data_IF_970484468436
#
_entry.id   IF_970484468436
#
_cell.length_a   1.000
_cell.length_b   1.000
_cell.length_c   1.000
_cell.angle_alpha   90.00
_cell.angle_beta   90.00
_cell.angle_gamma   90.00
#
_symmetry.space_group_name_H-M   'P 1'
#
loop_
_entity.id
_entity.type
_entity.pdbx_description
1 polymer ?
#
# COMPACT_ATOMS: atom_id res chain seq x y z
N UNK A 1 -4.20 10.84 10.93
CA UNK A 1 -3.56 11.33 9.45
C UNK A 1 -2.32 11.46 9.85
N UNK A 2 -1.26 10.81 9.39
CA UNK A 2 -0.36 11.22 9.66
C UNK A 2 0.40 11.78 8.39
N UNK A 3 1.32 12.87 8.84
CA UNK A 3 1.91 13.85 7.76
C UNK A 3 2.65 12.99 6.66
N UNK A 4 2.43 13.00 5.49
CA UNK A 4 3.07 12.60 4.55
C UNK A 4 4.88 13.07 4.26
N UNK A 5 5.49 12.77 4.92
CA UNK A 5 6.53 13.67 5.26
C UNK A 5 7.76 12.44 4.57
N UNK A 6 7.11 11.43 4.33
CA UNK A 6 7.99 10.00 3.57
C UNK A 6 8.56 10.55 2.38
N UNK A 7 8.02 11.03 1.52
CA UNK A 7 7.63 11.35 0.11
C UNK A 7 9.05 12.03 -0.58
N UNK A 8 9.96 11.13 -1.10
CA UNK A 8 10.94 12.45 -1.95
C UNK A 8 9.69 12.49 -3.35
N UNK A 9 10.15 13.97 -3.26
CA UNK A 9 8.98 14.56 -5.26
C UNK A 9 7.80 14.99 -4.58
N UNK A 10 7.60 16.17 -4.21
CA UNK A 10 6.44 17.06 -3.57
C UNK A 10 5.39 17.07 -4.77
N UNK A 11 5.90 16.78 -5.74
CA UNK A 11 5.28 16.99 -7.31
C UNK A 11 4.44 15.70 -7.76
N UNK A 12 4.70 14.33 -7.45
CA UNK A 12 3.86 13.19 -7.76
C UNK A 12 2.38 13.36 -7.43
N UNK A 13 1.89 14.19 -6.29
CA UNK A 13 1.28 13.85 -5.74
C UNK A 13 -0.22 15.32 -5.66
N UNK A 14 0.63 16.23 -6.88
CA UNK A 14 -0.32 17.25 -6.74
C UNK A 14 -1.05 16.90 -7.83
N UNK A 15 -2.58 17.46 -8.00
CA UNK A 15 -3.41 17.05 -9.46
C UNK A 15 -3.02 18.14 -10.14
N UNK A 16 -2.80 17.74 -11.35
CA UNK A 16 -2.54 17.84 -12.67
C UNK A 16 -2.83 19.22 -13.36
N UNK A 17 -4.55 19.64 -13.27
CA UNK A 17 -4.95 20.48 -13.66
C UNK A 17 -5.31 21.56 -12.18
N UNK A 18 -5.60 21.10 -11.15
CA UNK A 18 -6.00 22.35 -10.00
C UNK A 18 -4.98 22.27 -9.29
N UNK A 19 -3.59 21.85 -9.11
CA UNK A 19 -2.10 21.97 -8.07
C UNK A 19 -2.80 21.82 -6.78
N UNK A 20 -4.22 21.07 -6.73
CA UNK A 20 -5.00 20.59 -4.95
C UNK A 20 -3.29 19.55 -4.84
N UNK A 21 -2.78 19.39 -3.12
CA UNK A 21 -1.96 18.16 -2.86
C UNK A 21 -3.02 17.11 -2.17
N UNK A 22 -2.54 15.71 -2.67
CA UNK A 22 -3.47 14.83 -1.97
C UNK A 22 -2.88 14.51 -0.71
N UNK A 23 -3.59 13.82 -0.05
CA UNK A 23 -3.49 13.62 1.59
C UNK A 23 -3.27 12.26 1.01
N UNK A 24 -1.70 11.64 1.57
CA UNK A 24 -1.55 10.42 1.74
C UNK A 24 -1.36 9.99 3.34
N UNK A 25 -1.29 8.59 3.05
CA UNK A 25 -0.89 7.61 4.17
C UNK A 25 -0.29 6.59 3.52
N UNK A 26 -0.08 5.47 4.98
CA UNK A 26 0.22 3.90 4.39
C UNK A 26 -0.82 3.08 3.77
N UNK A 27 -0.32 2.01 3.68
CA UNK A 27 -1.38 0.96 2.96
C UNK A 27 -2.31 0.12 3.60
N UNK A 28 -3.59 -0.15 3.65
CA UNK A 28 -4.54 -0.19 4.48
C UNK A 28 -5.12 -1.45 4.04
N UNK A 29 -4.89 -2.38 4.45
CA UNK A 29 -5.66 -4.22 4.19
C UNK A 29 -7.05 -4.24 4.75
N UNK A 30 -7.39 -3.57 5.89
CA UNK A 30 -8.49 -3.19 6.26
C UNK A 30 -9.61 -3.39 5.20
N UNK A 31 -9.23 -2.10 4.58
CA UNK A 31 -9.67 -1.38 3.57
C UNK A 31 -10.02 -2.40 2.38
N UNK A 32 -8.71 -2.42 1.41
CA UNK A 32 -8.46 -3.46 0.40
C UNK A 32 -9.26 -4.40 0.61
N UNK A 33 -9.25 -5.66 1.54
CA UNK A 33 -10.04 -6.57 2.02
C UNK A 33 -11.22 -6.34 1.65
N UNK A 34 -11.74 -5.23 2.41
CA UNK A 34 -13.61 -5.23 2.08
C UNK A 34 -13.59 -4.91 0.56
N UNK A 35 -13.07 -3.55 -0.15
CA UNK A 35 -13.19 -3.87 -1.69
C UNK A 35 -12.95 -5.10 -2.38
N UNK A 36 -12.07 -5.62 -2.20
CA UNK A 36 -12.16 -6.94 -2.33
C UNK A 36 -12.88 -8.11 -2.60
N UNK A 37 -13.74 -7.94 -1.22
CA UNK A 37 -14.66 -8.86 -1.45
C UNK A 37 -16.46 -8.42 -1.93
N UNK A 38 -16.49 -6.89 -1.80
CA UNK A 38 -17.12 -6.20 -2.65
C UNK A 38 -16.91 -7.25 -4.37
N UNK A 39 -16.13 -6.48 -4.78
CA UNK A 39 -15.58 -6.33 -6.48
C UNK A 39 -15.16 -7.99 -6.81
N UNK A 40 -15.01 -8.60 -5.96
CA UNK A 40 -14.39 -10.30 -6.15
C UNK A 40 -13.09 -10.50 -7.06
N UNK A 41 -12.12 -9.43 -6.74
CA UNK A 41 -11.13 -9.42 -7.24
C UNK A 41 -10.38 -10.91 -7.00
N UNK A 42 -9.57 -11.09 -8.37
CA UNK A 42 -8.83 -12.46 -9.08
C UNK A 42 -7.87 -12.33 -9.24
N UNK A 43 -6.97 -10.61 -8.97
CA UNK A 43 -5.69 -10.36 -9.20
C UNK A 43 -5.48 -9.03 -8.67
N UNK A 44 -3.89 -8.78 -7.91
CA UNK A 44 -4.26 -7.54 -7.65
C UNK A 44 -3.11 -7.01 -8.84
N UNK A 45 -2.96 -5.20 -9.15
CA UNK A 45 -2.28 -4.45 -10.03
C UNK A 45 -0.79 -4.13 -8.45
N UNK A 46 -0.46 -4.02 -8.07
CA UNK A 46 0.53 -2.81 -6.63
C UNK A 46 1.26 -2.56 -7.72
N UNK A 47 1.28 -0.91 -7.40
CA UNK A 47 1.50 0.04 -8.16
C UNK A 47 2.35 1.02 -7.57
N UNK A 48 3.46 1.10 -8.01
CA UNK A 48 4.26 2.54 -7.52
C UNK A 48 5.03 1.73 -6.39
N UNK A 49 5.58 0.44 -5.84
CA UNK A 49 6.64 0.20 -5.30
C UNK A 49 8.33 0.83 -5.01
N UNK A 50 8.42 1.54 -5.94
CA UNK A 50 9.60 2.05 -5.92
C UNK A 50 9.15 3.53 -5.44
N UNK A 51 8.49 4.33 -4.87
CA UNK A 51 8.40 4.97 -3.64
C UNK A 51 8.57 4.72 -2.47
N UNK A 52 8.53 3.57 -2.19
CA UNK A 52 8.86 3.09 -0.85
C UNK A 52 10.30 3.02 -0.74
N UNK A 53 10.75 2.73 -2.00
CA UNK A 53 12.84 2.47 -2.06
C UNK A 53 13.73 3.07 -0.80
N UNK A 54 12.93 4.16 -0.56
CA UNK A 54 14.42 4.85 0.32
C UNK A 54 13.83 4.80 1.93
N UNK A 55 12.56 3.86 2.23
CA UNK A 55 12.12 3.90 3.46
C UNK A 55 13.19 3.04 4.57
N UNK A 56 13.50 3.10 5.95
CA UNK A 56 14.27 2.25 6.52
C UNK A 56 13.04 1.97 7.42
N UNK A 57 11.79 2.01 7.10
CA UNK A 57 10.78 1.00 7.68
C UNK A 57 9.16 1.52 7.43
N UNK A 58 8.39 0.13 6.83
CA UNK A 58 7.06 0.44 6.24
C UNK A 58 5.96 0.07 6.96
N UNK A 59 5.50 0.95 7.45
CA UNK A 59 3.84 0.53 8.30
C UNK A 59 2.54 0.37 7.07
N UNK A 60 1.94 -0.83 7.93
CA UNK A 60 0.51 -1.15 7.04
C UNK A 60 0.01 -1.52 7.87
N UNK A 61 -1.46 -1.39 7.48
CA UNK A 61 -2.77 -1.29 8.48
C UNK A 61 -3.25 -2.63 7.95
N UNK A 62 -3.40 -3.21 9.20
CA UNK A 62 -3.93 -4.74 9.13
C UNK A 62 -4.94 -4.81 10.04
N UNK A 63 -5.66 -3.96 10.49
CA UNK A 63 -6.95 -4.42 11.12
C UNK A 63 -7.11 -2.85 11.80
N UNK A 64 -8.72 -3.07 12.58
CA UNK A 64 -8.96 -1.71 13.23
C UNK A 64 -9.55 -2.30 14.47
N UNK A 65 -9.69 -0.69 14.95
CA UNK A 65 -9.94 -1.07 16.27
C UNK A 65 -11.00 0.52 16.62
N UNK A 66 -12.04 -0.22 17.05
CA UNK A 66 -12.98 0.46 17.14
C UNK A 66 -13.79 0.85 18.78
N UNK A 67 -13.32 1.61 19.47
CA UNK A 67 -14.20 1.87 20.92
C UNK A 67 -13.19 0.95 21.92
N UNK A 68 -11.69 0.92 21.50
CA UNK A 68 -11.04 0.02 22.20
C UNK A 68 -11.46 -1.62 21.96
N UNK A 69 -12.26 -2.58 20.65
CA UNK A 69 -12.72 -3.51 20.41
C UNK A 69 -11.97 -3.92 18.87
N UNK A 70 -11.51 -4.99 19.04
CA UNK A 70 -11.14 -5.59 17.42
C UNK A 70 -12.37 -5.61 16.14
N UNK A 71 -12.07 -4.84 15.46
CA UNK A 71 -13.33 -5.81 14.50
C UNK A 71 -12.23 -6.09 13.38
N UNK A 72 -13.12 -6.91 12.76
CA UNK A 72 -13.19 -7.47 11.64
C UNK A 72 -13.90 -7.27 10.36
N UNK A 73 -14.09 -5.81 10.23
CA UNK A 73 -15.35 -5.37 9.22
C UNK A 73 -14.85 -4.10 9.04
N UNK A 74 -15.23 -3.25 7.68
CA UNK A 74 -15.07 -1.92 7.43
C UNK A 74 -16.04 -0.99 8.02
N UNK A 75 -16.01 0.04 8.85
CA UNK A 75 -17.44 0.60 9.46
C UNK A 75 -18.35 0.77 8.27
N UNK A 76 -19.39 1.26 8.65
CA UNK A 76 -20.54 1.85 7.29
C UNK A 76 -20.82 2.56 7.27
N UNK A 77 -20.39 3.71 8.77
CA UNK A 77 -20.78 4.75 9.12
C UNK A 77 -19.48 6.11 9.03
N UNK A 78 -19.83 7.40 8.65
CA UNK A 78 -18.35 8.06 8.94
C UNK A 78 -18.46 8.32 10.23
N UNK A 79 -19.16 8.48 11.28
CA UNK A 79 -19.01 8.71 12.95
C UNK A 79 -18.10 7.62 13.64
N UNK A 80 -18.38 6.57 12.68
CA UNK A 80 -17.48 5.16 13.64
C UNK A 80 -16.18 5.17 12.95
N UNK A 81 -16.14 5.27 11.33
CA UNK A 81 -14.40 5.73 10.52
C UNK A 81 -13.81 6.40 11.30
N UNK A 82 -14.20 7.45 11.79
CA UNK A 82 -12.99 8.80 12.57
C UNK A 82 -13.02 8.32 13.39
N UNK A 83 -13.47 7.12 14.44
CA UNK A 83 -12.88 7.00 15.75
C UNK A 83 -12.38 5.44 15.34
N UNK A 84 -12.29 5.13 14.27
CA UNK A 84 -10.87 4.08 14.19
C UNK A 84 -10.07 4.03 14.59
N UNK A 85 -9.07 3.08 15.52
CA UNK A 85 -8.01 2.94 15.72
C UNK A 85 -7.16 2.33 15.19
N UNK A 86 -6.28 2.67 13.74
CA UNK A 86 -5.71 1.19 13.26
C UNK A 86 -4.34 0.89 13.46
N UNK A 87 -4.52 -0.03 13.81
CA UNK A 87 -3.75 -1.71 14.08
C UNK A 87 -2.86 -1.73 12.88
N UNK A 88 -0.99 -1.15 13.13
CA UNK A 88 0.08 -1.34 12.45
C UNK A 88 0.64 -2.74 12.49
N UNK A 89 1.07 -3.37 11.54
CA UNK A 89 2.53 -3.98 11.48
C UNK A 89 3.31 -3.04 10.82
N UNK A 90 4.80 -3.49 11.40
CA UNK A 90 5.65 -2.47 10.94
C UNK A 90 6.59 -3.70 10.17
N UNK A 91 7.31 -3.40 8.86
CA UNK A 91 7.95 -4.36 7.82
C UNK A 91 9.52 -3.22 7.91
N UNK A 92 10.71 -3.82 7.83
CA UNK A 92 11.83 -3.48 7.68
C UNK A 92 11.52 -2.99 5.80
N UNK A 93 11.77 -1.90 5.67
CA UNK A 93 12.25 -1.16 3.64
C UNK A 93 13.51 -1.84 3.58
N UNK A 94 13.64 -1.52 2.55
CA UNK A 94 14.84 -2.12 1.62
C UNK A 94 16.07 -1.13 1.34
N UNK A 95 15.63 0.06 1.47
CA UNK A 95 16.39 1.15 1.44
C UNK A 95 17.92 0.97 0.06
N UNK A 96 16.94 0.47 -1.26
CA UNK A 96 17.74 0.35 -2.50
C UNK A 96 16.79 0.86 -3.63
N UNK A 97 17.12 0.77 -4.52
CA UNK A 97 16.61 1.70 -5.85
C UNK A 97 16.07 -0.13 -6.66
N UNK A 98 14.54 0.47 -6.66
CA UNK A 98 13.53 -1.20 -7.63
C UNK A 98 13.32 -0.86 -8.65
N UNK A 99 14.04 0.49 -9.50
CA UNK A 99 14.17 1.15 -10.57
C UNK A 99 14.70 -0.13 -11.62
N UNK A 100 14.26 -0.07 -13.01
CA UNK A 100 14.79 -1.11 -13.88
C UNK A 100 14.71 -2.78 -13.41
N UNK A 101 14.06 -2.69 -12.08
CA UNK A 101 13.73 -4.77 -11.86
C UNK A 101 12.68 -5.00 -13.24
N UNK A 102 12.97 -5.96 -13.24
CA UNK A 102 12.19 -6.27 -14.32
C UNK A 102 11.45 -8.35 -14.06
N UNK A 103 12.12 -8.21 -12.98
CA UNK A 103 11.38 -9.80 -12.50
C UNK A 103 11.71 -9.97 -10.96
N UNK A 104 10.13 -10.97 -10.13
CA UNK A 104 10.13 -11.00 -9.08
C UNK A 104 11.62 -11.25 -8.34
N UNK A 105 12.09 -12.00 -8.70
CA UNK A 105 13.31 -12.61 -8.04
C UNK A 105 14.81 -11.64 -7.39
N UNK A 106 14.39 -10.77 -8.26
CA UNK A 106 15.31 -9.59 -8.80
C UNK A 106 15.28 -8.20 -7.67
N UNK A 107 13.57 -8.55 -6.94
CA UNK A 107 13.52 -7.54 -6.64
C UNK A 107 14.17 -7.52 -4.88
N UNK A 108 14.30 -6.43 -4.02
CA UNK A 108 15.06 -6.86 -2.64
C UNK A 108 14.47 -7.67 -2.00
N UNK A 109 14.68 -8.54 -0.76
CA UNK A 109 13.81 -9.66 0.17
C UNK A 109 13.09 -9.06 0.88
N UNK A 110 12.91 -7.98 1.59
CA UNK A 110 11.98 -6.85 1.84
C UNK A 110 10.80 -6.82 0.95
N UNK A 111 11.06 -6.16 0.01
CA UNK A 111 10.06 -5.56 -1.08
C UNK A 111 9.07 -6.66 -1.41
N UNK A 112 10.00 -8.20 -1.57
CA UNK A 112 9.10 -9.76 -1.71
C UNK A 112 8.18 -10.17 -0.26
N UNK A 113 8.81 -9.88 0.40
CA UNK A 113 8.02 -9.71 2.09
C UNK A 113 6.94 -8.81 1.88
N UNK A 114 6.81 -7.26 1.90
CA UNK A 114 5.50 -6.56 1.59
C UNK A 114 5.04 -6.97 0.58
N UNK A 115 5.05 -7.63 -0.48
CA UNK A 115 3.98 -8.02 -1.82
C UNK A 115 3.52 -9.77 -0.85
N UNK A 116 3.94 -10.23 -0.30
CA UNK A 116 3.58 -11.89 0.21
C UNK A 116 2.50 -11.21 1.32
N UNK A 117 3.38 -10.28 2.27
CA UNK A 117 2.00 -10.00 3.05
C UNK A 117 0.74 -9.39 2.36
N UNK A 118 0.63 -8.47 1.61
CA UNK A 118 -0.40 -8.05 0.76
C UNK A 118 -1.52 -9.26 0.06
N UNK A 119 -1.01 -10.35 -0.43
CA UNK A 119 -1.30 -11.10 -0.75
C UNK A 119 -1.90 -12.36 0.47
N UNK A 120 -1.38 -12.42 1.71
CA UNK A 120 -1.94 -13.30 2.58
C UNK A 120 -3.03 -12.38 3.21
N UNK A 121 -2.67 -11.38 3.28
CA UNK A 121 -3.78 -10.89 4.00
C UNK A 121 -5.29 -10.57 3.33
N UNK A 122 -5.05 -10.80 1.58
CA UNK A 122 -6.56 -10.55 1.09
C UNK A 122 -6.64 -12.08 0.34
N UNK A 123 -6.09 -12.91 0.17
CA UNK A 123 -6.07 -14.07 -0.08
C UNK A 123 -6.27 -13.83 -1.88
N UNK A 124 -5.56 -13.09 -2.45
CA UNK A 124 -5.70 -12.56 -3.68
C UNK A 124 -4.22 -12.39 -4.30
N UNK A 125 -3.73 -13.01 -5.39
CA UNK A 125 -2.61 -13.09 -6.04
C UNK A 125 -2.08 -11.39 -6.52
N UNK A 126 -1.22 -11.30 -6.27
CA UNK A 126 -0.39 -9.62 -7.08
C UNK A 126 0.01 -10.37 -8.61
N UNK A 127 -0.38 -9.84 -9.68
CA UNK A 127 -0.01 -10.22 -10.76
C UNK A 127 0.57 -9.21 -11.65
N UNK A 128 0.68 -7.67 -11.18
CA UNK A 128 1.53 -6.49 -11.69
C UNK A 128 2.35 -5.87 -10.64
N UNK A 129 3.58 -5.64 -10.98
CA UNK A 129 4.21 -4.29 -9.64
C UNK A 129 4.99 -3.52 -10.82
N UNK A 130 4.33 -2.44 -10.24
CA UNK A 130 4.91 -1.11 -10.73
C UNK A 130 5.97 -0.60 -10.15
N UNK A 131 7.07 -0.62 -10.77
CA UNK A 131 8.56 -0.15 -10.50
C UNK A 131 8.84 1.12 -10.47
N UNK A 132 8.15 2.33 -11.47
CA UNK A 132 8.60 3.03 -12.54
C UNK A 132 7.44 3.82 -12.98
N UNK A 133 7.38 4.88 -13.37
CA UNK A 133 6.16 5.62 -14.26
C UNK A 133 6.57 5.04 -15.56
N UNK A 134 6.79 5.01 -16.31
CA UNK A 134 7.28 4.44 -18.10
C UNK A 134 6.36 2.60 -17.79
N UNK A 135 5.89 2.30 -18.80
CA UNK A 135 4.81 1.16 -18.97
C UNK A 135 5.82 -0.46 -18.95
N UNK A 136 7.25 0.01 -19.71
CA UNK A 136 7.97 -1.30 -19.59
C UNK A 136 8.34 -1.18 -17.81
N UNK A 137 8.21 -0.67 -16.53
CA UNK A 137 8.49 -0.96 -15.43
C UNK A 137 7.54 -1.24 -14.96
N UNK A 138 6.84 -1.97 -15.43
CA UNK A 138 5.49 -3.07 -14.97
C UNK A 138 6.20 -4.62 -14.72
N UNK A 139 6.40 -5.30 -13.46
CA UNK A 139 6.83 -6.65 -13.56
C UNK A 139 5.38 -6.91 -13.37
N UNK A 140 5.51 -8.24 -14.72
CA UNK A 140 4.17 -9.13 -15.05
C UNK A 140 4.62 -10.33 -14.33
N UNK A 141 4.05 -11.23 -13.29
CA UNK A 141 3.90 -12.53 -13.08
C UNK A 141 3.12 -13.58 -13.44
#
# INVERSE_FOLDING_TARGET
MLQASFYKGEDMKIGVTTNRKRRCGWLDLTLLKFTAMVNGYTSICLTKLDILDTLPKIQIGVGYRLNGKEIDYFPSTTSDLVKVEVIYETLDGWQSTTEGVRSLEKLPPNAKKYIQLIEEHLGVPVKWIGVGAGRESVITL
#
